data_IF_155198083625
#
_entry.id   IF_155198083625
#
_cell.length_a   1.000
_cell.length_b   1.000
_cell.length_c   1.000
_cell.angle_alpha   90.00
_cell.angle_beta   90.00
_cell.angle_gamma   90.00
#
_symmetry.space_group_name_H-M   'P 1'
#
loop_
_entity.id
_entity.type
_entity.pdbx_description
1 polymer ?
#
# COMPACT_ATOMS: atom_id res chain seq x y z
N UNK A 1 -27.26 -26.32 8.80
CA UNK A 1 -26.38 -25.51 8.66
C UNK A 1 -26.44 -24.56 9.58
N UNK A 2 -26.08 -24.32 10.70
CA UNK A 2 -26.24 -22.89 11.32
C UNK A 2 -25.31 -22.05 11.11
N UNK A 3 -25.75 -21.23 10.19
CA UNK A 3 -25.34 -19.91 9.46
C UNK A 3 -24.29 -19.17 10.28
N UNK A 4 -22.87 -19.52 10.27
CA UNK A 4 -21.81 -18.29 11.17
C UNK A 4 -21.50 -17.27 10.35
N UNK A 5 -21.91 -16.59 9.47
CA UNK A 5 -21.74 -15.82 8.65
C UNK A 5 -20.37 -14.64 9.25
N UNK A 6 -20.47 -14.51 10.52
CA UNK A 6 -19.51 -13.78 10.90
C UNK A 6 -17.87 -14.27 11.13
N UNK A 7 -18.07 -16.25 10.76
CA UNK A 7 -16.80 -16.80 11.06
C UNK A 7 -16.12 -16.50 9.44
N UNK A 8 -16.80 -16.52 8.66
CA UNK A 8 -16.17 -16.25 7.17
C UNK A 8 -15.94 -14.98 6.71
N UNK A 9 -15.98 -13.77 7.70
CA UNK A 9 -15.60 -12.23 7.79
C UNK A 9 -14.20 -12.07 6.53
N UNK A 10 -13.32 -12.60 7.12
CA UNK A 10 -12.09 -12.20 6.52
C UNK A 10 -12.06 -12.74 5.50
N UNK A 11 -12.34 -14.03 5.42
CA UNK A 11 -12.74 -14.63 3.74
C UNK A 11 -13.20 -14.06 2.65
N UNK A 12 -14.15 -13.12 2.99
CA UNK A 12 -14.85 -12.51 2.11
C UNK A 12 -14.01 -11.08 2.15
N UNK A 13 -13.43 -10.92 2.76
CA UNK A 13 -12.30 -9.41 2.90
C UNK A 13 -10.90 -9.79 1.97
N UNK A 14 -10.72 -10.97 1.74
CA UNK A 14 -9.71 -11.67 0.84
C UNK A 14 -10.37 -11.92 -0.44
N UNK A 15 -11.39 -12.35 -0.26
CA UNK A 15 -11.81 -11.74 -1.78
C UNK A 15 -12.66 -10.63 -2.16
N UNK A 16 -12.75 -10.04 -1.62
CA UNK A 16 -13.09 -8.52 -1.81
C UNK A 16 -12.04 -7.80 -2.43
N UNK A 17 -10.54 -7.95 -1.60
CA UNK A 17 -9.44 -7.75 -2.18
C UNK A 17 -9.13 -8.14 -3.57
N UNK A 18 -9.06 -9.65 -3.54
CA UNK A 18 -8.76 -10.28 -4.95
C UNK A 18 -9.51 -9.98 -6.09
N UNK A 19 -10.94 -9.46 -5.87
CA UNK A 19 -11.94 -9.20 -7.09
C UNK A 19 -12.01 -7.49 -6.89
N UNK A 20 -11.97 -6.70 -6.17
CA UNK A 20 -11.79 -5.19 -6.01
C UNK A 20 -10.37 -4.77 -7.16
N UNK A 21 -10.94 -3.45 -7.56
CA UNK A 21 -9.02 -3.10 -7.79
C UNK A 21 -8.31 -2.32 -6.36
N UNK A 22 -6.83 -3.02 -6.73
CA UNK A 22 -6.10 -2.70 -5.32
C UNK A 22 -4.84 -1.13 -5.97
N UNK A 23 -5.16 -0.74 -4.85
CA UNK A 23 -4.11 0.65 -4.90
C UNK A 23 -3.23 0.30 -4.01
N UNK A 24 -2.01 0.71 -4.52
CA UNK A 24 -0.59 0.77 -3.74
C UNK A 24 -0.51 2.18 -4.04
N UNK A 25 -0.07 2.69 -2.95
CA UNK A 25 0.77 4.25 -2.17
C UNK A 25 1.84 3.98 -1.48
N UNK A 26 2.93 4.32 -2.43
CA UNK A 26 4.46 3.79 -2.06
C UNK A 26 4.65 5.82 -1.64
N UNK A 27 5.11 6.25 -0.89
CA UNK A 27 5.41 7.33 0.07
C UNK A 27 7.37 7.15 0.19
N UNK A 28 8.01 7.66 -0.36
CA UNK A 28 9.17 7.68 -0.03
C UNK A 28 9.57 9.26 0.62
N UNK A 29 10.07 8.94 1.51
CA UNK A 29 10.51 10.17 2.67
C UNK A 29 11.17 9.46 3.67
N UNK A 30 11.53 10.43 4.71
CA UNK A 30 11.94 10.07 6.03
C UNK A 30 10.78 10.20 6.67
N UNK A 31 10.86 8.54 7.99
CA UNK A 31 9.71 8.55 8.80
C UNK A 31 9.43 9.85 9.75
N UNK A 32 10.59 10.47 10.36
CA UNK A 32 10.13 11.66 11.25
C UNK A 32 10.16 12.89 10.78
N UNK A 33 10.00 12.92 9.44
CA UNK A 33 9.99 14.18 8.60
C UNK A 33 8.72 14.53 9.01
N UNK A 34 8.39 16.23 8.88
CA UNK A 34 6.88 16.42 9.41
C UNK A 34 5.80 16.29 7.88
N UNK A 35 6.88 16.28 6.36
CA UNK A 35 6.56 16.35 5.50
C UNK A 35 5.83 14.73 4.98
N UNK A 36 6.52 13.61 5.54
CA UNK A 36 5.94 12.68 5.57
C UNK A 36 4.73 11.81 6.47
N UNK A 37 4.91 12.63 7.69
CA UNK A 37 3.81 12.53 8.68
C UNK A 37 2.33 12.75 8.30
N UNK A 38 2.67 14.12 7.56
CA UNK A 38 1.44 15.04 6.98
C UNK A 38 1.08 14.14 6.07
N UNK A 39 1.82 13.51 5.18
CA UNK A 39 1.23 12.70 3.63
C UNK A 39 0.50 11.82 4.48
N UNK A 40 1.05 10.68 5.36
CA UNK A 40 0.75 9.38 6.30
C UNK A 40 -0.61 9.99 6.85
N UNK A 41 -1.03 10.69 6.83
CA UNK A 41 -2.59 11.44 8.40
C UNK A 41 -2.79 11.70 6.95
N UNK A 42 -2.96 12.37 5.82
CA UNK A 42 -3.98 12.34 5.05
C UNK A 42 -4.33 11.02 4.68
N UNK A 43 -3.66 10.05 4.28
CA UNK A 43 -3.73 8.72 3.36
C UNK A 43 -5.18 8.33 4.60
N UNK A 44 -4.60 7.94 5.63
CA UNK A 44 -5.01 7.25 7.22
C UNK A 44 -6.23 8.19 7.47
N UNK A 45 -6.80 9.48 6.73
CA UNK A 45 -7.79 10.41 7.36
C UNK A 45 -9.06 9.66 6.78
N UNK A 46 -9.06 8.87 5.77
CA UNK A 46 -10.33 7.92 5.01
C UNK A 46 -9.90 6.74 4.96
N UNK A 47 -10.87 6.58 4.89
CA UNK A 47 -10.84 4.68 4.47
C UNK A 47 -11.59 4.16 3.35
N UNK A 48 -10.32 4.10 2.36
CA UNK A 48 -10.12 3.35 1.02
C UNK A 48 -9.92 1.99 1.40
N UNK A 49 -10.92 0.98 1.09
CA UNK A 49 -11.25 -0.62 1.05
C UNK A 49 -9.94 -0.94 -0.15
N UNK A 50 -9.05 -1.91 0.19
CA UNK A 50 -7.99 -2.00 -0.65
C UNK A 50 -7.12 -1.71 -0.92
N UNK A 51 -6.30 -0.79 -0.31
CA UNK A 51 -5.06 0.29 -0.27
C UNK A 51 -4.17 -0.14 0.62
N UNK A 52 -2.71 -0.16 -0.35
CA UNK A 52 -1.85 -0.57 0.42
C UNK A 52 -1.09 0.80 0.70
N UNK A 53 -0.57 0.86 1.87
CA UNK A 53 0.30 1.96 1.81
C UNK A 53 1.74 1.60 2.06
N UNK A 54 3.28 2.04 1.52
CA UNK A 54 4.42 1.28 1.92
C UNK A 54 5.18 2.82 2.36
N UNK A 55 6.03 2.53 3.35
CA UNK A 55 7.12 4.06 3.18
C UNK A 55 8.17 3.13 3.37
N UNK A 56 8.74 4.08 2.38
CA UNK A 56 10.20 4.15 1.84
C UNK A 56 10.97 5.00 2.51
N UNK A 57 11.96 4.23 3.42
CA UNK A 57 12.83 5.50 3.94
C UNK A 57 13.86 5.86 2.45
N UNK A 58 14.30 6.99 2.67
CA UNK A 58 15.16 7.31 1.05
C UNK A 58 16.54 7.01 1.41
N UNK A 59 17.43 6.34 0.64
CA UNK A 59 18.80 5.53 0.67
C UNK A 59 18.79 3.93 0.06
N UNK A 60 19.72 3.60 -0.02
CA UNK A 60 19.93 2.12 -0.47
C UNK A 60 19.61 1.05 0.78
N UNK A 61 19.70 1.31 1.55
CA UNK A 61 19.54 0.24 3.14
C UNK A 61 17.86 0.51 3.48
N UNK A 62 16.95 0.80 2.73
CA UNK A 62 15.45 0.78 3.16
C UNK A 62 15.03 -0.94 3.37
N UNK A 63 14.73 -0.68 4.73
CA UNK A 63 14.76 -2.23 5.25
C UNK A 63 13.43 -3.00 4.47
N UNK A 64 12.28 -2.20 4.14
CA UNK A 64 11.29 -2.62 3.07
C UNK A 64 11.66 -3.06 1.78
N UNK A 65 13.22 -2.78 1.26
CA UNK A 65 13.39 -3.75 -0.04
C UNK A 65 13.58 -4.76 0.03
N UNK A 66 13.83 -5.61 1.34
CA UNK A 66 13.95 -6.80 1.38
C UNK A 66 12.42 -7.17 1.20
N UNK A 67 11.41 -6.87 1.67
CA UNK A 67 9.68 -7.57 1.59
C UNK A 67 9.62 -6.88 -0.12
N UNK A 68 9.38 -5.86 -0.30
CA UNK A 68 9.16 -5.21 -1.83
C UNK A 68 10.30 -4.90 -2.48
N UNK A 69 10.76 -5.19 -3.21
CA UNK A 69 12.34 -5.21 -4.07
C UNK A 69 11.69 -4.07 -5.02
N UNK A 70 11.03 -4.20 -5.59
CA UNK A 70 10.42 -3.15 -6.37
C UNK A 70 10.14 -1.89 -6.29
N UNK A 71 10.11 -1.64 -4.87
CA UNK A 71 10.16 -0.41 -4.06
C UNK A 71 11.51 0.57 -4.33
N UNK A 72 13.01 -0.30 -4.86
CA UNK A 72 14.48 0.43 -4.74
C UNK A 72 14.29 1.51 -6.15
N UNK A 73 12.81 1.25 -6.81
CA UNK A 73 13.30 2.00 -8.15
C UNK A 73 12.29 3.01 -7.49
N UNK A 74 11.82 3.86 -6.77
CA UNK A 74 11.06 4.60 -6.49
C UNK A 74 12.18 5.71 -5.67
N UNK A 75 12.15 6.74 -5.61
CA UNK A 75 12.92 7.90 -5.24
C UNK A 75 12.44 8.91 -4.79
N UNK A 76 12.85 9.93 -3.94
CA UNK A 76 12.81 11.31 -3.76
C UNK A 76 12.80 12.36 -5.23
N UNK A 77 11.77 12.89 -5.50
CA UNK A 77 12.04 13.69 -6.58
C UNK A 77 12.15 15.34 -5.96
N UNK A 78 13.14 16.29 -6.75
CA UNK A 78 13.67 16.80 -6.04
C UNK A 78 13.86 17.36 -4.42
N UNK A 79 14.98 16.09 -3.78
CA UNK A 79 14.76 16.06 -2.37
C UNK A 79 13.63 16.28 -1.38
N UNK A 80 12.46 16.05 -1.88
CA UNK A 80 10.73 15.83 -1.60
C UNK A 80 10.50 14.91 -1.10
N UNK A 81 9.63 14.96 0.17
CA UNK A 81 8.91 13.63 0.12
C UNK A 81 7.94 13.42 -1.25
N UNK A 82 7.95 12.01 -2.11
CA UNK A 82 6.87 11.90 -2.89
C UNK A 82 6.05 10.55 -2.54
N UNK A 83 4.95 10.51 -3.06
CA UNK A 83 4.08 9.64 -3.31
C UNK A 83 4.29 9.30 -4.52
N UNK A 84 4.37 7.93 -4.68
CA UNK A 84 3.55 6.58 -6.43
C UNK A 84 2.34 6.38 -6.12
N UNK A 85 1.61 6.69 -6.80
CA UNK A 85 0.66 6.13 -6.92
C UNK A 85 0.18 4.31 -8.17
N UNK A 86 0.12 3.13 -7.71
CA UNK A 86 0.16 2.41 -8.74
C UNK A 86 -1.04 1.40 -8.70
N UNK A 87 -1.82 1.23 -9.76
CA UNK A 87 -2.74 -0.13 -9.62
C UNK A 87 -2.23 -0.80 -9.81
N UNK A 88 -2.76 -2.12 -8.91
CA UNK A 88 -2.20 -3.42 -9.00
C UNK A 88 -3.82 -3.35 -9.93
N UNK A 89 -2.93 -4.41 -11.20
CA UNK A 89 -3.94 -5.02 -12.05
C UNK A 89 -3.71 -6.71 -11.86
N UNK A 90 -4.64 -7.02 -11.14
CA UNK A 90 -4.87 -9.22 -10.37
C UNK A 90 -4.82 -9.02 -12.03
N UNK A 91 -4.09 -9.61 -12.80
CA UNK A 91 -4.52 -10.56 -14.20
C UNK A 91 -4.95 -11.59 -13.87
N UNK A 92 -6.41 -11.72 -14.30
CA UNK A 92 -7.59 -12.57 -14.29
C UNK A 92 -6.73 -14.22 -14.85
N UNK A 93 -6.32 -14.92 -14.24
CA UNK A 93 -5.76 -16.38 -14.85
C UNK A 93 -6.62 -16.92 -15.02
N UNK A 94 -7.24 -16.78 -16.02
CA UNK A 94 -8.63 -17.56 -16.82
C UNK A 94 -8.25 -17.38 -18.06
N UNK A 95 -7.28 -18.68 -18.80
CA UNK A 95 -7.61 -19.10 -20.21
C UNK A 95 -7.66 -20.64 -19.96
#
# INVERSE_FOLDING_TARGET
MRQYPTAFTQLLSAVDFGLGPSYEVIIVGEPDAKDTQTMLAALRGQFVPNKIVLLRPPGEDASIVELAEYTKFYTTLNDRVTSYQAMIRKRCWTC
#
